data_IF_506362444481
#
_entry.id   IF_506362444481
#
_cell.length_a   1.000
_cell.length_b   1.000
_cell.length_c   1.000
_cell.angle_alpha   90.00
_cell.angle_beta   90.00
_cell.angle_gamma   90.00
#
_symmetry.space_group_name_H-M   'P 1'
#
loop_
_entity.id
_entity.type
_entity.pdbx_description
1 polymer ?
#
# COMPACT_ATOMS: atom_id res chain seq x y z
N UNK A 1 14.95 35.99 14.85
CA UNK A 1 13.50 35.43 14.04
C UNK A 1 13.17 35.95 13.14
N UNK A 2 13.47 35.56 11.57
CA UNK A 2 13.40 36.17 11.08
C UNK A 2 11.17 36.69 10.25
N UNK A 3 11.50 37.51 10.41
CA UNK A 3 9.41 37.84 10.21
C UNK A 3 8.85 36.74 8.99
N UNK A 4 9.78 36.83 7.70
CA UNK A 4 8.92 35.96 6.59
C UNK A 4 8.86 34.58 6.77
N UNK A 5 10.17 34.38 7.32
CA UNK A 5 9.80 32.65 8.35
C UNK A 5 9.05 32.59 8.80
N UNK A 6 8.47 33.12 9.65
CA UNK A 6 7.51 33.15 10.62
C UNK A 6 6.38 33.31 9.95
N UNK A 7 6.22 33.95 8.53
CA UNK A 7 4.65 34.54 7.89
C UNK A 7 4.31 32.96 6.84
N UNK A 8 5.83 32.65 6.82
CA UNK A 8 5.96 31.18 5.98
C UNK A 8 4.97 30.15 6.39
N UNK A 9 5.92 30.14 7.53
CA UNK A 9 5.60 28.78 8.81
C UNK A 9 4.10 29.10 9.13
N UNK A 10 3.63 30.13 9.58
CA UNK A 10 1.86 29.98 9.69
C UNK A 10 1.04 29.85 8.47
N UNK A 11 1.66 30.11 7.41
CA UNK A 11 0.78 29.94 6.19
C UNK A 11 0.67 28.22 5.82
N UNK A 12 2.14 28.08 5.84
CA UNK A 12 2.08 26.54 5.48
C UNK A 12 1.40 25.56 6.43
N UNK A 13 1.03 25.83 7.62
CA UNK A 13 0.77 24.96 8.93
C UNK A 13 -0.53 24.99 8.60
N UNK A 14 -1.23 26.72 8.13
CA UNK A 14 -2.29 26.68 8.01
C UNK A 14 -3.02 25.82 6.69
N UNK A 15 -2.33 25.87 5.69
CA UNK A 15 -2.49 25.12 4.44
C UNK A 15 -2.71 23.59 4.86
N UNK A 16 -1.66 23.39 5.53
CA UNK A 16 -1.81 21.63 5.80
C UNK A 16 -2.49 21.06 6.79
N UNK A 17 -2.92 22.14 7.69
CA UNK A 17 -3.97 20.90 8.79
C UNK A 17 -5.47 22.04 8.82
N UNK A 18 -5.46 22.81 8.24
CA UNK A 18 -6.41 23.77 8.00
C UNK A 18 -7.17 23.63 7.20
N UNK A 19 -6.93 24.00 5.85
CA UNK A 19 -7.54 24.23 4.58
C UNK A 19 -6.79 22.47 4.23
N UNK A 20 -7.73 21.96 4.07
CA UNK A 20 -7.95 20.18 3.25
C UNK A 20 -7.94 20.28 2.09
N UNK A 21 -8.65 21.67 1.41
CA UNK A 21 -9.13 21.51 0.54
C UNK A 21 -7.69 22.36 -0.81
N UNK A 22 -7.06 22.31 0.12
CA UNK A 22 -5.83 22.94 -0.69
C UNK A 22 -4.89 21.80 -0.96
N UNK A 23 -4.88 21.74 -2.47
CA UNK A 23 -4.45 20.46 -3.65
C UNK A 23 -2.68 20.02 -2.76
N UNK A 24 -2.88 18.55 -2.47
CA UNK A 24 -2.10 17.59 -1.85
C UNK A 24 -0.43 17.92 -3.09
N UNK A 25 -0.92 18.07 -4.14
CA UNK A 25 0.40 17.64 -4.87
C UNK A 25 0.96 19.31 -4.72
N UNK A 26 0.74 20.41 -4.81
CA UNK A 26 1.24 21.74 -4.75
C UNK A 26 1.98 21.91 -3.60
N UNK A 27 1.55 20.93 -1.97
CA UNK A 27 2.53 21.15 -0.77
C UNK A 27 4.20 20.22 -1.02
N UNK A 28 4.29 19.63 -2.10
CA UNK A 28 5.51 18.98 -2.80
C UNK A 28 6.61 19.88 -3.70
N UNK A 29 6.03 21.20 -3.89
CA UNK A 29 6.46 22.64 -4.74
C UNK A 29 6.51 23.17 -3.30
N UNK A 30 6.54 23.02 -2.38
CA UNK A 30 6.89 24.79 -1.81
C UNK A 30 8.56 24.80 -0.97
N UNK A 31 8.36 26.14 -1.64
CA UNK A 31 9.66 26.56 -1.42
C UNK A 31 11.05 26.06 -0.58
N UNK A 32 12.46 25.89 -1.19
CA UNK A 32 13.51 25.46 0.07
C UNK A 32 13.68 26.48 1.03
N UNK A 33 14.20 26.48 1.99
CA UNK A 33 14.57 27.92 2.88
C UNK A 33 15.93 27.90 2.84
N UNK A 34 16.99 26.97 2.29
CA UNK A 34 18.26 27.51 2.32
C UNK A 34 19.02 28.73 2.19
N UNK A 35 18.21 29.60 1.24
CA UNK A 35 19.11 30.47 1.12
C UNK A 35 18.66 31.54 2.24
N UNK A 36 18.25 31.25 3.05
CA UNK A 36 17.94 31.71 4.74
C UNK A 36 18.36 31.32 5.81
N UNK A 37 18.60 29.96 5.59
CA UNK A 37 18.81 29.12 6.65
C UNK A 37 19.95 28.01 6.70
N UNK A 38 20.87 27.89 5.46
CA UNK A 38 21.76 26.73 4.86
C UNK A 38 21.25 25.71 5.46
N UNK A 39 22.34 25.11 5.76
CA UNK A 39 22.27 23.78 6.50
C UNK A 39 21.01 23.08 7.45
N UNK A 40 20.38 24.16 8.05
CA UNK A 40 18.89 24.33 8.82
C UNK A 40 18.07 24.32 8.05
N UNK A 41 17.74 24.60 6.70
CA UNK A 41 16.60 24.26 5.86
C UNK A 41 15.56 23.62 6.32
N UNK A 42 16.12 22.31 6.55
CA UNK A 42 15.53 21.00 6.58
C UNK A 42 14.61 20.91 7.98
N UNK A 43 15.02 21.84 9.38
CA UNK A 43 14.36 22.11 10.62
C UNK A 43 13.09 23.10 10.12
N UNK A 44 13.05 23.62 9.43
CA UNK A 44 12.13 24.37 8.99
C UNK A 44 10.68 23.47 8.86
N UNK A 45 10.35 22.90 7.76
CA UNK A 45 10.00 21.71 7.66
C UNK A 45 9.72 20.60 8.70
N UNK A 46 10.65 20.49 9.65
CA UNK A 46 10.48 19.56 10.72
C UNK A 46 9.48 20.08 11.55
N UNK A 47 9.77 21.47 11.81
CA UNK A 47 9.19 21.84 12.75
C UNK A 47 7.43 22.10 12.66
N UNK A 48 7.23 22.10 11.49
CA UNK A 48 5.81 22.24 11.03
C UNK A 48 5.15 20.80 10.76
N UNK A 49 6.06 19.95 10.35
CA UNK A 49 6.27 18.42 10.92
C UNK A 49 5.37 17.93 12.71
N UNK A 50 6.52 18.16 13.23
CA UNK A 50 5.74 18.16 15.08
C UNK A 50 4.61 19.05 15.00
N UNK A 51 3.88 19.51 14.77
CA UNK A 51 2.74 20.76 15.03
C UNK A 51 1.75 19.41 14.66
N UNK A 52 1.70 18.71 14.06
CA UNK A 52 1.09 17.03 14.08
C UNK A 52 0.82 16.46 15.34
N UNK A 53 1.62 16.80 16.18
CA UNK A 53 1.56 15.44 17.14
C UNK A 53 0.78 16.16 17.93
N UNK A 54 0.51 17.46 18.32
CA UNK A 54 0.02 17.68 19.19
C UNK A 54 -2.01 17.85 18.78
N UNK A 55 -2.14 17.99 17.45
CA UNK A 55 -3.41 17.69 16.43
C UNK A 55 -3.91 16.64 16.50
N UNK A 56 -2.94 15.78 15.97
CA UNK A 56 -3.79 14.40 16.12
C UNK A 56 -3.60 13.36 17.43
N UNK A 57 -3.20 14.48 18.73
CA UNK A 57 -3.14 13.79 19.95
C UNK A 57 -4.80 14.46 20.70
N UNK A 58 -5.26 15.35 19.63
CA UNK A 58 -6.49 16.20 20.07
C UNK A 58 -7.08 15.57 19.50
N UNK A 59 -7.35 14.97 18.07
CA UNK A 59 -8.28 14.58 17.30
C UNK A 59 -8.60 13.08 17.67
N UNK A 60 -7.19 11.96 18.20
CA UNK A 60 -7.71 10.93 18.77
C UNK A 60 -8.36 10.99 19.96
N UNK A 61 -8.07 12.01 21.17
CA UNK A 61 -8.75 12.19 21.91
C UNK A 61 -10.47 12.48 22.02
N UNK A 62 -10.58 13.37 20.66
CA UNK A 62 -12.40 13.30 20.41
C UNK A 62 -12.93 12.51 20.02
N UNK A 63 -12.34 11.04 19.10
CA UNK A 63 -12.64 10.07 18.92
C UNK A 63 -12.96 9.05 20.19
N UNK A 64 -12.25 9.35 21.11
CA UNK A 64 -12.34 8.29 22.35
C UNK A 64 -11.21 7.63 22.24
N UNK A 65 -9.65 7.47 21.27
CA UNK A 65 -8.99 6.92 20.84
C UNK A 65 -8.08 6.59 21.92
N UNK A 66 -7.53 5.43 22.27
CA UNK A 66 -6.24 5.69 23.42
C UNK A 66 -4.85 6.21 23.32
N UNK A 67 -4.39 6.77 23.80
CA UNK A 67 -3.08 7.38 23.88
C UNK A 67 -2.21 5.99 23.24
N UNK A 68 -2.15 5.52 23.60
CA UNK A 68 -1.05 4.30 22.98
C UNK A 68 -1.17 4.38 21.51
N UNK A 69 -2.05 4.56 21.03
CA UNK A 69 -2.42 4.92 19.18
C UNK A 69 -1.96 6.07 18.97
N UNK A 70 -2.25 6.75 19.45
CA UNK A 70 -1.35 8.41 19.00
C UNK A 70 -0.08 8.31 19.69
N UNK A 71 0.57 7.80 20.38
CA UNK A 71 1.91 7.30 20.50
C UNK A 71 2.56 6.39 19.55
N UNK A 72 1.89 5.70 19.37
CA UNK A 72 2.31 4.53 18.04
C UNK A 72 2.28 5.58 16.65
N UNK A 73 1.78 6.05 16.68
CA UNK A 73 1.28 6.95 15.38
C UNK A 73 3.08 7.74 14.84
N UNK A 74 3.56 8.55 16.23
CA UNK A 74 4.61 9.12 16.09
C UNK A 74 5.79 8.39 15.37
N UNK A 75 5.51 7.20 15.15
CA UNK A 75 7.27 6.62 14.34
C UNK A 75 6.98 7.61 13.23
N UNK A 76 5.76 8.06 12.42
CA UNK A 76 6.37 8.51 11.00
C UNK A 76 6.93 9.66 11.35
N UNK A 77 6.96 10.59 12.00
CA UNK A 77 7.73 11.54 12.29
C UNK A 77 9.72 11.10 11.62
N UNK A 78 9.96 10.11 12.72
CA UNK A 78 11.09 9.62 12.56
C UNK A 78 11.69 9.07 11.33
N UNK A 79 10.82 8.23 10.93
CA UNK A 79 11.43 8.00 9.58
C UNK A 79 11.13 9.08 8.14
N UNK A 80 10.53 9.77 8.39
CA UNK A 80 10.55 10.64 7.64
C UNK A 80 11.48 11.55 7.93
N UNK A 81 12.13 11.98 8.50
CA UNK A 81 13.28 12.62 9.06
C UNK A 81 14.42 11.85 8.65
N UNK A 82 14.50 10.38 9.13
CA UNK A 82 15.34 9.62 8.42
C UNK A 82 15.61 9.61 6.92
N UNK A 83 14.78 9.30 6.11
CA UNK A 83 14.95 9.50 4.65
C UNK A 83 15.44 11.04 4.46
N UNK A 84 14.77 11.98 5.34
CA UNK A 84 15.57 13.41 4.86
C UNK A 84 17.44 13.07 4.92
N UNK A 85 17.56 12.69 6.16
CA UNK A 85 19.06 12.39 6.48
C UNK A 85 19.57 11.54 5.18
N UNK A 86 19.36 10.51 4.77
CA UNK A 86 19.78 9.59 3.63
C UNK A 86 20.20 10.40 2.51
N UNK A 87 19.81 11.44 2.30
CA UNK A 87 19.88 12.53 1.09
C UNK A 87 20.61 14.23 1.55
N UNK A 88 20.79 14.27 2.43
CA UNK A 88 21.12 15.42 3.07
C UNK A 88 22.12 15.43 3.88
N UNK A 89 23.30 14.68 3.49
CA UNK A 89 24.71 14.45 4.31
C UNK A 89 24.26 14.55 5.60
N UNK A 90 23.01 13.32 6.22
CA UNK A 90 22.87 13.39 7.81
C UNK A 90 22.33 14.14 8.42
N UNK A 91 21.81 15.27 7.67
CA UNK A 91 22.00 16.59 8.48
C UNK A 91 20.04 16.28 8.88
N UNK A 92 19.60 16.67 10.00
CA UNK A 92 18.18 16.81 10.13
C UNK A 92 16.88 17.63 9.48
N UNK A 93 15.84 17.34 9.02
CA UNK A 93 14.72 17.71 8.46
C UNK A 93 13.88 16.92 8.16
N UNK A 94 13.24 17.17 6.83
CA UNK A 94 11.81 16.72 6.77
C UNK A 94 11.36 17.50 5.49
N UNK A 95 11.35 16.41 4.53
CA UNK A 95 10.69 16.65 3.01
C UNK A 95 9.27 17.35 2.58
N UNK A 96 9.02 18.42 2.12
CA UNK A 96 7.62 18.88 1.42
C UNK A 96 7.02 17.58 1.20
N UNK A 97 7.76 17.17 0.61
CA UNK A 97 7.04 15.74 -0.45
C UNK A 97 5.90 14.81 0.61
N UNK A 98 6.39 14.59 1.25
CA UNK A 98 5.87 13.85 2.46
C UNK A 98 4.53 14.78 3.40
N UNK A 99 4.74 16.22 3.45
CA UNK A 99 4.16 16.75 4.46
C UNK A 99 2.98 16.82 4.44
N UNK A 100 2.08 16.32 3.36
CA UNK A 100 0.40 16.13 3.15
C UNK A 100 0.27 14.48 3.78
N UNK A 101 1.18 14.08 4.22
CA UNK A 101 0.67 12.74 4.79
C UNK A 101 0.01 13.12 6.32
N UNK A 102 0.46 13.48 6.91
CA UNK A 102 0.38 14.53 8.15
C UNK A 102 -1.20 14.49 8.30
N UNK A 103 -1.92 15.27 7.32
CA UNK A 103 -3.33 15.28 7.36
C UNK A 103 -3.94 14.11 7.75
N UNK A 104 -3.67 12.78 7.19
CA UNK A 104 -4.36 11.75 7.72
C UNK A 104 -4.24 11.22 9.32
N UNK A 105 -3.14 11.61 10.14
CA UNK A 105 -3.50 11.90 10.90
C UNK A 105 -3.65 12.84 11.93
N UNK A 106 -4.39 14.01 11.66
CA UNK A 106 -4.51 15.09 12.24
C UNK A 106 -6.03 15.48 11.93
N UNK A 107 -6.52 14.85 10.78
CA UNK A 107 -8.06 14.41 11.37
C UNK A 107 -8.62 12.93 11.04
N UNK A 108 -7.59 12.10 11.59
CA UNK A 108 -7.92 10.80 12.38
C UNK A 108 -8.53 9.78 11.37
N UNK A 109 -7.99 9.94 10.23
CA UNK A 109 -8.35 9.06 9.31
C UNK A 109 -7.13 7.84 9.40
N UNK A 110 -6.10 7.98 9.75
CA UNK A 110 -4.73 6.93 9.70
C UNK A 110 -4.68 6.45 11.09
N UNK A 111 -4.47 5.52 11.91
CA UNK A 111 -4.44 4.80 12.81
C UNK A 111 -2.68 3.69 12.84
N UNK A 112 -2.12 3.80 13.32
CA UNK A 112 -0.87 2.74 14.25
C UNK A 112 -1.36 1.56 14.69
N UNK A 113 -1.89 0.26 14.16
CA UNK A 113 -2.30 -0.77 15.18
C UNK A 113 -1.84 -1.54 14.93
N UNK A 114 -0.32 -1.90 15.82
CA UNK A 114 0.84 -3.01 16.60
C UNK A 114 1.56 -2.84 14.85
N UNK A 115 2.05 -3.25 13.98
CA UNK A 115 2.59 -3.67 12.75
C UNK A 115 2.37 -2.41 11.70
N UNK A 116 1.32 -2.06 11.50
CA UNK A 116 0.75 -1.64 9.91
C UNK A 116 -0.11 0.00 10.96
N UNK A 117 -0.04 0.66 9.72
CA UNK A 117 -1.49 1.41 10.20
C UNK A 117 -2.82 1.91 8.72
N UNK A 118 -3.76 1.91 9.29
CA UNK A 118 -4.65 1.57 8.68
C UNK A 118 -5.63 2.91 8.30
N UNK A 119 -6.10 2.83 7.48
CA UNK A 119 -7.08 3.64 6.67
C UNK A 119 -8.43 2.90 6.52
N UNK A 120 -9.85 3.39 6.57
CA UNK A 120 -10.98 2.92 5.82
C UNK A 120 -10.50 3.93 4.68
N UNK A 121 -11.16 3.33 3.54
CA UNK A 121 -11.10 3.97 1.90
C UNK A 121 -11.65 2.80 1.56
N UNK A 122 -12.32 3.48 -0.02
CA UNK A 122 -13.02 2.85 -0.60
C UNK A 122 -11.69 2.07 -1.22
N UNK A 123 -12.46 0.65 -1.67
CA UNK A 123 -11.27 -0.59 -2.24
C UNK A 123 -11.14 0.27 -3.95
N UNK A 124 -9.75 0.59 -4.04
CA UNK A 124 -9.40 1.51 -5.48
C UNK A 124 -8.34 0.30 -6.43
N UNK A 125 -9.09 -1.07 -6.23
CA UNK A 125 -8.28 -2.09 -7.36
C UNK A 125 -9.13 -2.43 -8.51
N UNK A 126 -8.89 -2.90 -9.06
CA UNK A 126 -9.69 -3.21 -10.35
C UNK A 126 -10.38 -4.71 -10.48
N UNK A 127 -9.79 -5.32 -9.24
CA UNK A 127 -10.72 -6.60 -8.98
C UNK A 127 -12.06 -6.40 -8.64
N UNK A 128 -12.68 -8.05 -8.91
CA UNK A 128 -14.03 -8.21 -8.48
C UNK A 128 -13.75 -9.54 -7.98
N UNK A 129 -13.60 -9.68 -6.17
CA UNK A 129 -13.82 -10.63 -5.65
C UNK A 129 -15.20 -11.86 -5.37
N UNK A 130 -15.10 -13.03 -5.87
CA UNK A 130 -16.26 -13.97 -5.74
C UNK A 130 -15.71 -14.97 -4.55
N UNK A 131 -16.50 -15.71 -3.81
CA UNK A 131 -16.73 -16.78 -2.75
C UNK A 131 -17.45 -17.75 -2.84
N UNK A 132 -16.96 -18.89 -3.26
CA UNK A 132 -18.18 -19.88 -3.62
C UNK A 132 -18.94 -20.48 -1.78
N UNK A 133 -20.38 -20.23 -1.95
CA UNK A 133 -21.21 -20.77 -0.80
C UNK A 133 -20.71 -21.83 -0.31
N UNK A 134 -20.78 -23.32 -0.39
CA UNK A 134 -20.29 -24.30 -0.31
C UNK A 134 -19.22 -24.36 0.23
N UNK A 135 -17.74 -24.07 0.03
CA UNK A 135 -16.55 -24.45 -0.61
C UNK A 135 -15.65 -23.50 0.16
N UNK A 136 -16.38 -22.06 0.38
CA UNK A 136 -15.70 -20.77 0.88
C UNK A 136 -14.46 -20.65 0.39
N UNK A 137 -14.02 -21.58 -1.38
CA UNK A 137 -12.90 -20.81 -2.29
C UNK A 137 -13.31 -19.56 -2.81
N UNK A 138 -12.08 -18.81 -2.43
CA UNK A 138 -12.16 -17.12 -2.93
C UNK A 138 -11.52 -16.86 -4.67
N UNK A 139 -12.06 -16.24 -5.22
CA UNK A 139 -11.42 -15.95 -6.89
C UNK A 139 -11.56 -14.69 -7.05
N UNK A 140 -10.56 -14.15 -7.15
CA UNK A 140 -10.59 -12.58 -8.03
C UNK A 140 -10.90 -12.58 -9.43
N UNK A 141 -11.55 -11.71 -10.12
CA UNK A 141 -11.89 -11.32 -11.49
C UNK A 141 -11.53 -10.03 -11.87
N UNK A 142 -10.73 -9.80 -13.03
CA UNK A 142 -9.93 -8.88 -13.22
C UNK A 142 -11.11 -7.76 -14.21
N UNK A 143 -11.26 -6.79 -13.78
CA UNK A 143 -12.14 -5.75 -14.50
C UNK A 143 -12.18 -5.94 -16.04
N UNK A 144 -13.14 -5.20 -17.07
CA UNK A 144 -12.95 -5.36 -18.18
C UNK A 144 -12.08 -4.36 -18.63
N UNK A 145 -11.53 -4.97 -20.10
CA UNK A 145 -10.62 -4.00 -21.17
C UNK A 145 -9.34 -3.81 -19.94
N UNK A 146 -8.87 -4.51 -19.45
CA UNK A 146 -7.57 -4.11 -18.48
C UNK A 146 -6.32 -5.28 -19.85
N UNK A 147 -5.51 -4.66 -19.27
CA UNK A 147 -4.51 -5.05 -20.41
C UNK A 147 -2.85 -5.73 -19.49
N UNK A 148 -2.64 -6.75 -19.82
CA UNK A 148 -1.92 -7.88 -19.65
C UNK A 148 -0.47 -8.52 -19.92
N UNK A 149 0.73 -8.35 -19.64
CA UNK A 149 1.86 -8.82 -20.06
C UNK A 149 1.45 -10.71 -20.67
N UNK A 150 2.37 -11.26 -21.30
CA UNK A 150 2.24 -12.56 -21.69
C UNK A 150 2.21 -13.82 -19.90
N UNK A 151 2.91 -12.39 -18.76
CA UNK A 151 3.26 -13.59 -18.16
C UNK A 151 2.20 -13.27 -16.97
N UNK A 152 1.31 -12.30 -17.18
CA UNK A 152 -0.34 -11.86 -16.68
C UNK A 152 0.24 -10.69 -15.77
N UNK A 153 1.22 -9.89 -15.66
CA UNK A 153 1.43 -8.71 -15.00
C UNK A 153 0.47 -7.47 -15.74
N UNK A 154 0.01 -6.55 -15.13
CA UNK A 154 -0.78 -5.32 -15.68
C UNK A 154 0.27 -4.62 -16.75
N UNK A 155 -0.13 -4.29 -17.31
CA UNK A 155 0.51 -3.36 -18.26
C UNK A 155 1.24 -2.03 -17.50
N UNK A 156 2.44 -2.26 -17.26
CA UNK A 156 3.31 -1.06 -17.30
C UNK A 156 3.82 0.70 -18.14
N UNK A 157 4.32 1.32 -17.53
CA UNK A 157 5.01 2.33 -18.09
C UNK A 157 6.06 1.76 -19.57
N UNK A 158 6.73 0.70 -18.95
CA UNK A 158 7.20 0.60 -19.99
C UNK A 158 6.76 -0.99 -20.91
N UNK A 159 5.73 -1.59 -20.74
CA UNK A 159 5.23 -2.48 -21.43
C UNK A 159 5.15 -2.14 -22.90
N UNK A 160 5.65 -3.08 -23.99
CA UNK A 160 5.29 -2.72 -25.54
C UNK A 160 3.78 -2.65 -25.85
N UNK A 161 3.23 -1.91 -26.76
CA UNK A 161 1.94 -2.30 -26.71
C UNK A 161 1.34 -3.52 -27.93
N UNK A 162 2.55 -4.39 -28.71
CA UNK A 162 2.44 -5.39 -29.24
C UNK A 162 2.69 -6.73 -28.63
N UNK A 163 3.12 -6.35 -27.26
CA UNK A 163 2.99 -7.85 -26.03
C UNK A 163 1.96 -8.10 -25.17
N UNK A 164 0.56 -7.53 -25.14
CA UNK A 164 -0.24 -7.30 -24.43
C UNK A 164 -1.17 -7.95 -24.97
N UNK A 165 -2.15 -8.87 -23.93
CA UNK A 165 -3.93 -9.18 -24.00
C UNK A 165 -4.51 -8.41 -23.10
N UNK A 166 -6.14 -8.36 -23.60
CA UNK A 166 -7.14 -7.72 -22.90
C UNK A 166 -8.29 -8.59 -22.23
N UNK A 167 -8.05 -8.04 -20.86
CA UNK A 167 -9.16 -9.07 -20.29
C UNK A 167 -10.56 -8.65 -20.74
N UNK A 168 -11.65 -9.38 -20.55
CA UNK A 168 -12.83 -9.50 -20.98
C UNK A 168 -13.53 -9.71 -19.22
N UNK A 169 -14.64 -9.08 -18.97
CA UNK A 169 -15.60 -9.19 -17.83
C UNK A 169 -17.04 -8.96 -18.32
N UNK A 170 -17.85 -9.78 -18.28
CA UNK A 170 -19.32 -10.08 -17.54
C UNK A 170 -20.04 -10.01 -17.08
N UNK A 171 -21.13 -9.51 -16.68
CA UNK A 171 -22.14 -10.34 -15.88
C UNK A 171 -23.84 -9.73 -16.47
N UNK A 172 -24.26 -10.82 -15.99
CA UNK A 172 -25.51 -11.41 -16.48
C UNK A 172 -26.31 -11.46 -15.42
N UNK A 173 -27.59 -12.21 -15.01
CA UNK A 173 -28.19 -12.73 -14.52
C UNK A 173 -28.24 -14.13 -13.66
N UNK A 174 -27.39 -15.12 -14.22
CA UNK A 174 -26.85 -16.54 -14.47
C UNK A 174 -25.80 -16.53 -13.60
N UNK A 175 -24.86 -15.47 -14.64
CA UNK A 175 -23.23 -15.79 -14.31
C UNK A 175 -22.17 -14.74 -14.22
N UNK A 176 -21.52 -14.72 -13.51
CA UNK A 176 -20.35 -13.75 -13.72
C UNK A 176 -19.21 -14.53 -14.39
N UNK A 177 -18.65 -13.94 -15.80
CA UNK A 177 -17.64 -14.37 -16.45
C UNK A 177 -16.15 -13.27 -16.74
N UNK A 178 -15.09 -13.93 -16.49
CA UNK A 178 -13.44 -12.93 -16.41
C UNK A 178 -12.44 -13.88 -16.31
N UNK A 179 -11.02 -13.31 -16.73
CA UNK A 179 -9.89 -13.10 -16.56
C UNK A 179 -9.81 -13.35 -15.23
N UNK A 180 -9.45 -14.45 -14.49
CA UNK A 180 -8.66 -14.85 -13.09
C UNK A 180 -7.57 -14.42 -13.01
N UNK A 181 -7.50 -13.83 -11.60
CA UNK A 181 -6.49 -13.35 -11.37
C UNK A 181 -6.13 -14.77 -10.57
N UNK A 182 -4.38 -15.04 -10.20
CA UNK A 182 -4.55 -16.28 -9.89
C UNK A 182 -3.67 -15.75 -7.99
N UNK A 183 -4.15 -16.26 -6.66
CA UNK A 183 -3.86 -15.63 -5.64
C UNK A 183 -2.37 -15.34 -4.97
N UNK A 184 -1.52 -15.83 -6.35
CA UNK A 184 0.02 -15.45 -6.71
C UNK A 184 0.53 -13.81 -7.46
N UNK A 185 -0.71 -13.38 -7.54
CA UNK A 185 -0.48 -12.57 -8.71
C UNK A 185 -0.45 -12.04 -9.63
N UNK A 186 -1.01 -12.79 -11.18
CA UNK A 186 -0.72 -13.01 -12.09
C UNK A 186 -1.73 -13.35 -12.94
N UNK A 187 -2.68 -12.81 -14.21
CA UNK A 187 -3.96 -12.99 -14.57
C UNK A 187 -3.49 -13.87 -15.35
N UNK A 188 -4.69 -14.60 -15.55
CA UNK A 188 -4.36 -16.38 -16.63
C UNK A 188 -5.53 -15.94 -17.75
N UNK A 189 -5.32 -15.91 -18.67
CA UNK A 189 -5.75 -15.55 -20.05
C UNK A 189 -7.09 -16.04 -20.62
N UNK A 190 -7.57 -17.73 -19.78
CA UNK A 190 -8.39 -17.89 -19.86
C UNK A 190 -9.61 -17.60 -19.39
N UNK A 191 -10.97 -17.37 -19.54
CA UNK A 191 -12.04 -16.69 -18.91
C UNK A 191 -12.39 -18.14 -17.80
N UNK A 192 -13.01 -17.25 -17.07
CA UNK A 192 -13.94 -18.44 -15.94
C UNK A 192 -15.09 -18.25 -16.03
N UNK A 193 -16.25 -18.71 -15.84
CA UNK A 193 -17.99 -18.36 -15.50
C UNK A 193 -18.28 -18.99 -14.39
N UNK A 194 -18.44 -18.45 -13.38
CA UNK A 194 -18.85 -18.33 -11.94
C UNK A 194 -20.50 -17.86 -11.58
N UNK A 195 -20.90 -19.42 -11.62
CA UNK A 195 -22.92 -19.53 -11.94
C UNK A 195 -22.84 -18.44 -10.33
N UNK A 196 -23.92 -17.62 -10.51
CA UNK A 196 -23.89 -16.39 -9.15
C UNK A 196 -24.91 -17.54 -8.71
N UNK A 197 -25.36 -18.72 -8.52
CA UNK A 197 -26.45 -19.45 -7.68
C UNK A 197 -25.17 -20.16 -6.98
N UNK A 198 -23.87 -20.10 -6.48
CA UNK A 198 -23.13 -20.92 -6.40
C UNK A 198 -21.85 -19.87 -5.66
N UNK A 199 -21.46 -18.69 -6.18
CA UNK A 199 -20.84 -17.82 -5.86
C UNK A 199 -21.14 -16.12 -6.03
N UNK A 200 -20.67 -16.04 -5.06
CA UNK A 200 -21.19 -14.52 -3.91
C UNK A 200 -20.00 -13.57 -3.73
N UNK A 201 -20.36 -11.84 -4.51
CA UNK A 201 -19.39 -11.11 -5.17
C UNK A 201 -19.13 -10.27 -2.94
N UNK A 202 -17.98 -10.18 -2.54
CA UNK A 202 -17.54 -10.76 -1.10
C UNK A 202 -16.63 -9.28 -1.35
N UNK A 203 -15.81 -8.71 -2.47
CA UNK A 203 -15.22 -7.66 -2.38
C UNK A 203 -15.62 -6.84 -3.96
N UNK A 204 -15.50 -5.72 -4.38
CA UNK A 204 -15.55 -5.02 -5.53
C UNK A 204 -14.85 -3.44 -5.32
N UNK A 205 -14.53 -2.67 -6.55
CA UNK A 205 -13.93 -1.67 -6.72
C UNK A 205 -15.03 -0.75 -5.86
N UNK A 206 -14.59 0.22 -5.24
CA UNK A 206 -15.31 1.16 -4.53
C UNK A 206 -15.96 0.95 -3.20
N UNK A 207 -15.53 -0.82 -2.95
CA UNK A 207 -16.32 -1.17 -1.50
C UNK A 207 -15.25 -0.57 -0.47
N UNK A 208 -15.45 -0.24 1.04
CA UNK A 208 -14.69 0.35 2.29
C UNK A 208 -14.01 -0.91 2.57
N UNK A 209 -12.74 -0.21 2.70
CA UNK A 209 -11.52 -1.49 2.70
C UNK A 209 -10.46 -0.72 4.17
N UNK A 210 -10.48 -1.98 5.08
CA UNK A 210 -9.04 -0.98 5.85
C UNK A 210 -7.41 -1.28 4.98
N UNK A 211 -7.21 -0.01 4.30
CA UNK A 211 -6.12 0.15 3.99
C UNK A 211 -5.38 0.16 4.46
N UNK A 212 -4.19 -0.65 4.21
CA UNK A 212 -3.29 -1.22 5.26
C UNK A 212 -1.55 -0.43 4.49
N UNK A 213 -1.20 0.47 5.70
CA UNK A 213 -0.09 1.23 5.01
C UNK A 213 1.18 0.61 5.93
N UNK A 214 2.39 0.28 5.52
CA UNK A 214 3.72 -0.47 6.08
C UNK A 214 4.47 0.86 6.21
N UNK A 215 4.66 1.51 7.34
CA UNK A 215 5.58 2.58 7.99
C UNK A 215 7.01 1.01 8.13
N UNK A 216 8.25 1.83 7.74
CA UNK A 216 9.55 1.36 7.93
C UNK A 216 9.77 0.79 9.08
N UNK A 217 10.73 -0.01 9.33
CA UNK A 217 11.42 -1.20 10.35
C UNK A 217 10.19 -2.13 10.85
N UNK A 218 10.48 -2.72 12.42
CA UNK A 218 10.10 -3.67 12.90
C UNK A 218 9.78 -5.07 11.91
N UNK A 219 10.50 -5.48 11.40
CA UNK A 219 10.67 -6.64 10.67
C UNK A 219 9.63 -7.66 10.09
N UNK A 220 8.56 -6.99 9.85
CA UNK A 220 7.12 -7.30 9.84
C UNK A 220 6.79 -8.84 9.95
N UNK A 221 7.35 -9.26 11.24
CA UNK A 221 7.14 -11.47 10.90
C UNK A 221 6.01 -11.46 11.02
N UNK A 222 5.32 -12.65 10.65
CA UNK A 222 3.93 -13.20 10.21
C UNK A 222 3.09 -12.82 11.56
N UNK A 223 3.84 -13.17 12.81
CA UNK A 223 2.91 -12.84 14.22
C UNK A 223 2.87 -11.38 14.04
N UNK A 224 3.69 -10.77 14.43
CA UNK A 224 3.47 -8.78 14.25
C UNK A 224 2.58 -8.70 13.10
N UNK A 225 2.62 -9.05 12.00
CA UNK A 225 1.40 -8.83 11.09
C UNK A 225 0.32 -9.24 11.42
N UNK A 226 0.36 -10.53 12.01
CA UNK A 226 -1.32 -11.09 12.64
C UNK A 226 -1.97 -10.29 13.78
N UNK A 227 -1.12 -10.15 14.69
CA UNK A 227 -1.47 -8.97 15.65
C UNK A 227 -2.00 -7.72 15.28
N UNK A 228 -1.57 -7.21 14.18
CA UNK A 228 -1.66 -5.30 13.81
C UNK A 228 -3.16 -5.73 13.16
N UNK A 229 -3.53 -7.03 12.49
CA UNK A 229 -4.21 -7.08 11.46
C UNK A 229 -5.93 -7.27 13.10
N UNK A 230 -5.54 -8.01 13.27
CA UNK A 230 -6.73 -8.49 14.72
C UNK A 230 -7.01 -7.25 15.53
N UNK A 231 -5.77 -6.42 15.74
CA UNK A 231 -6.04 -5.23 16.49
C UNK A 231 -6.80 -4.48 15.94
N UNK A 232 -6.62 -4.62 14.20
CA UNK A 232 -7.47 -3.16 13.48
C UNK A 232 -8.95 -3.97 13.08
N UNK A 233 -9.56 -5.38 13.58
CA UNK A 233 -10.98 -5.96 13.32
C UNK A 233 -11.11 -5.68 14.64
N UNK A 234 -10.55 -5.07 15.63
CA UNK A 234 -11.22 -5.05 17.33
C UNK A 234 -11.51 -3.35 17.16
N UNK A 235 -10.25 -2.79 16.59
CA UNK A 235 -10.33 -1.34 16.94
C UNK A 235 -11.56 -0.38 16.10
N UNK A 236 -11.81 -0.80 14.97
CA UNK A 236 -12.67 0.07 14.20
C UNK A 236 -13.96 -0.37 14.48
N UNK A 237 -14.46 -1.41 14.58
CA UNK A 237 -15.91 -1.59 15.13
C UNK A 237 -15.87 -0.94 16.25
N UNK A 238 -15.14 -0.55 17.42
CA UNK A 238 -15.39 -0.17 18.87
C UNK A 238 -15.07 1.40 18.81
N UNK A 239 -14.28 2.00 18.15
CA UNK A 239 -13.99 3.58 18.29
C UNK A 239 -14.40 4.50 17.42
N UNK A 240 -14.93 3.41 15.48
CA UNK A 240 -15.52 3.81 14.42
C UNK A 240 -16.10 2.94 13.90
N UNK A 241 -17.25 2.67 14.76
CA UNK A 241 -18.61 2.11 14.15
C UNK A 241 -18.64 2.39 12.71
N UNK A 242 -19.21 3.83 12.46
CA UNK A 242 -19.51 4.69 11.10
C UNK A 242 -18.33 4.45 9.99
N UNK A 243 -17.42 3.56 10.35
CA UNK A 243 -16.80 3.25 8.97
C UNK A 243 -16.52 1.85 9.33
N UNK A 244 -17.20 0.93 8.31
CA UNK A 244 -17.20 -0.20 8.65
C UNK A 244 -16.26 -0.59 7.75
N UNK A 245 -15.57 -2.21 7.34
CA UNK A 245 -14.53 -2.31 6.38
C UNK A 245 -15.38 -3.90 5.69
N UNK A 246 -14.75 -4.05 4.70
CA UNK A 246 -15.27 -5.36 4.16
C UNK A 246 -13.73 -6.57 3.73
N UNK A 247 -12.86 -6.22 3.73
CA UNK A 247 -11.43 -6.43 3.66
C UNK A 247 -10.31 -5.64 4.00
N UNK A 248 -9.41 -6.40 4.47
CA UNK A 248 -7.85 -5.61 4.20
C UNK A 248 -6.84 -5.83 2.95
N UNK A 249 -6.46 -4.44 2.74
CA UNK A 249 -6.25 -4.15 1.34
C UNK A 249 -4.62 -3.62 1.56
N UNK A 250 -3.87 -3.97 0.41
CA UNK A 250 -2.67 -3.20 0.50
C UNK A 250 -2.04 -2.87 -1.22
N UNK A 251 -2.06 -1.82 -1.30
CA UNK A 251 -1.17 -1.54 -2.74
C UNK A 251 0.41 -1.02 -2.48
N UNK A 252 1.43 -1.91 -2.80
CA UNK A 252 2.42 -1.62 -2.39
C UNK A 252 3.63 -2.01 -3.50
N UNK A 253 5.07 -1.81 -3.22
CA UNK A 253 5.89 -2.18 -3.79
C UNK A 253 6.72 -3.79 -3.02
N UNK A 254 5.95 -3.62 -1.59
CA UNK A 254 6.30 -4.90 -1.08
C UNK A 254 5.58 -5.51 -1.59
N UNK A 255 3.98 -5.57 -1.97
CA UNK A 255 3.19 -6.49 -2.81
C UNK A 255 3.62 -7.29 -3.99
N UNK A 256 4.96 -6.55 -4.73
CA UNK A 256 5.32 -7.24 -5.71
C UNK A 256 5.48 -8.61 -6.22
N UNK A 257 4.34 -9.46 -6.41
CA UNK A 257 4.58 -10.45 -7.26
C UNK A 257 5.83 -11.99 -7.10
N UNK A 258 6.27 -11.12 -7.81
CA UNK A 258 7.86 -11.32 -8.11
C UNK A 258 8.97 -11.74 -6.96
N UNK A 259 8.29 -10.59 -5.86
CA UNK A 259 8.91 -10.81 -4.33
C UNK A 259 10.23 -11.98 -4.17
N UNK A 260 9.31 -12.71 -3.95
CA UNK A 260 9.89 -14.08 -3.31
C UNK A 260 10.96 -14.71 -4.74
N UNK A 261 11.08 -14.41 -5.81
CA UNK A 261 11.96 -15.08 -7.07
C UNK A 261 13.25 -13.85 -6.67
N UNK A 262 12.78 -12.86 -6.43
CA UNK A 262 14.56 -11.88 -6.58
C UNK A 262 14.83 -11.17 -5.21
N UNK A 263 13.99 -11.46 -4.02
CA UNK A 263 14.49 -11.09 -3.22
C UNK A 263 14.63 -12.17 -2.07
N UNK A 264 13.68 -13.24 -2.37
CA UNK A 264 14.08 -14.84 -1.82
C UNK A 264 12.58 -14.77 -1.11
N UNK A 265 12.30 -16.13 -1.25
CA UNK A 265 10.67 -16.82 -0.47
C UNK A 265 10.93 -16.82 1.01
N UNK A 266 11.57 -16.93 2.00
CA UNK A 266 12.12 -16.86 3.23
C UNK A 266 11.89 -15.86 3.89
N UNK A 267 11.62 -14.49 3.28
CA UNK A 267 11.81 -12.81 3.73
C UNK A 267 10.70 -13.18 4.26
N UNK A 268 10.55 -12.44 5.54
CA UNK A 268 8.94 -11.74 5.97
C UNK A 268 8.27 -11.37 5.03
N UNK A 269 8.14 -10.27 4.30
CA UNK A 269 7.62 -9.61 2.87
C UNK A 269 7.11 -11.19 2.45
N UNK A 270 7.74 -11.77 1.83
CA UNK A 270 7.34 -12.91 1.13
C UNK A 270 6.13 -13.80 1.98
N UNK A 271 6.84 -14.13 3.21
CA UNK A 271 5.30 -14.75 3.98
C UNK A 271 3.95 -13.79 4.38
N UNK A 272 3.84 -12.87 4.28
CA UNK A 272 3.25 -12.18 4.68
C UNK A 272 2.39 -11.81 3.07
N UNK A 273 3.37 -11.94 2.50
CA UNK A 273 1.92 -11.74 0.97
C UNK A 273 1.52 -13.18 0.85
N UNK A 274 1.75 -14.50 0.68
CA UNK A 274 1.10 -15.82 0.91
C UNK A 274 -0.11 -15.79 1.74
N UNK A 275 0.14 -15.01 2.87
CA UNK A 275 -0.93 -15.13 4.11
C UNK A 275 -2.61 -14.42 2.80
N UNK A 276 -2.34 -13.26 2.44
CA UNK A 276 -3.22 -12.92 1.02
C UNK A 276 -3.04 -13.13 -0.34
N UNK A 277 -4.40 -12.48 -1.01
CA UNK A 277 -4.63 -12.86 -2.29
C UNK A 277 -3.65 -11.25 -3.05
N UNK A 278 -2.75 -12.57 -3.74
CA UNK A 278 -1.74 -10.98 -4.47
C UNK A 278 -2.85 -10.84 -6.13
N UNK A 279 -2.38 -9.97 -6.15
CA UNK A 279 -2.77 -9.37 -7.84
C UNK A 279 -1.80 -8.21 -8.46
N UNK A 280 -1.59 -7.96 -9.76
CA UNK A 280 -1.02 -6.85 -9.85
C UNK A 280 -1.20 -5.64 -10.55
N UNK A 281 -0.38 -4.96 -10.49
CA UNK A 281 -1.44 -3.26 -10.26
C UNK A 281 0.09 -2.43 -11.70
N UNK A 282 -0.49 -1.98 -12.05
CA UNK A 282 0.19 -0.89 -12.99
C UNK A 282 1.62 -0.28 -12.17
N UNK A 283 2.36 -0.53 -12.53
CA UNK A 283 3.97 0.06 -12.09
C UNK A 283 4.98 1.08 -12.96
N UNK A 284 5.62 1.50 -12.17
CA UNK A 284 6.56 2.40 -13.08
C UNK A 284 7.99 2.22 -13.42
N UNK A 285 8.31 0.94 -12.52
CA UNK A 285 9.55 0.09 -12.96
C UNK A 285 10.68 0.28 -11.96
N UNK A 286 10.58 1.65 -11.30
CA UNK A 286 11.18 1.76 -10.33
C UNK A 286 10.63 2.04 -9.19
N UNK A 287 9.21 1.12 -8.38
CA UNK A 287 8.76 0.54 -7.45
C UNK A 287 9.18 0.74 -6.25
N UNK A 288 9.05 1.37 -5.43
CA UNK A 288 9.96 0.88 -3.92
C UNK A 288 10.97 2.25 -3.87
N UNK A 289 11.63 2.37 -4.42
CA UNK A 289 12.69 3.15 -4.57
C UNK A 289 12.79 4.28 -3.70
N UNK A 290 11.94 5.11 -3.54
CA UNK A 290 12.13 6.01 -1.98
C UNK A 290 12.21 5.76 -1.35
N UNK A 291 11.49 4.60 -1.06
CA UNK A 291 11.60 3.80 0.60
C UNK A 291 12.64 3.30 0.78
N UNK A 292 13.48 2.77 0.09
CA UNK A 292 14.90 1.81 0.64
C UNK A 292 16.15 2.80 0.31
N UNK A 293 16.27 3.69 -0.96
CA UNK A 293 17.01 4.76 -0.93
C UNK A 293 16.46 6.36 -0.93
N UNK A 294 15.48 6.81 -0.59
CA UNK A 294 15.10 8.12 -0.37
C UNK A 294 15.18 8.65 -1.67
N UNK A 295 14.84 8.10 -2.91
CA UNK A 295 15.19 8.76 -4.50
C UNK A 295 14.20 7.79 -5.34
N UNK A 296 13.41 8.63 -6.19
CA UNK A 296 12.60 8.02 -7.25
C UNK A 296 13.55 7.05 -8.31
N UNK A 297 14.90 7.37 -8.42
CA UNK A 297 15.89 7.18 -9.43
C UNK A 297 16.73 6.48 -8.63
N UNK A 298 17.93 5.73 -9.16
CA UNK A 298 19.04 5.38 -8.30
C UNK A 298 20.26 5.15 -9.99
N UNK A 299 21.23 5.27 -10.06
CA UNK A 299 22.51 4.44 -11.14
C UNK A 299 23.08 3.42 -10.42
N UNK A 300 22.55 1.87 -10.54
CA UNK A 300 22.79 0.57 -10.22
C UNK A 300 24.24 0.59 -9.71
N UNK A 301 25.26 1.10 -10.30
CA UNK A 301 26.28 0.86 -10.29
C UNK A 301 27.35 1.77 -8.88
N UNK A 302 26.29 2.62 -8.77
CA UNK A 302 27.38 3.24 -7.82
C UNK A 302 25.94 3.89 -6.66
N UNK A 303 25.13 3.34 -6.65
CA UNK A 303 24.24 2.86 -5.13
C UNK A 303 24.34 2.29 -4.26
N UNK A 304 24.19 2.79 -2.83
CA UNK A 304 24.94 1.77 -1.56
C UNK A 304 24.61 0.40 -1.47
N UNK A 305 24.76 -0.45 -1.12
CA UNK A 305 24.90 -2.01 -1.37
C UNK A 305 24.99 -2.59 0.01
N UNK A 306 24.41 -1.47 1.06
CA UNK A 306 24.68 -1.83 2.61
C UNK A 306 23.48 -3.06 3.21
N UNK A 307 22.36 -3.22 2.74
CA UNK A 307 21.26 -3.93 3.07
C UNK A 307 21.27 -5.26 2.10
N UNK A 308 20.82 -6.37 2.65
CA UNK A 308 19.98 -7.38 1.55
C UNK A 308 19.36 -7.07 0.09
N UNK A 309 18.17 -5.89 0.70
CA UNK A 309 17.56 -5.44 0.11
C UNK A 309 17.90 -4.97 -1.25
N UNK A 310 18.89 -3.40 -0.88
CA UNK A 310 19.46 -2.68 -1.57
C UNK A 310 20.23 -3.53 -3.16
N UNK A 311 20.95 -4.36 -2.33
CA UNK A 311 21.94 -5.32 -3.37
C UNK A 311 20.59 -6.12 -4.02
N UNK A 312 19.46 -6.54 -3.30
CA UNK A 312 18.66 -7.55 -4.46
C UNK A 312 17.67 -5.89 -5.41
N UNK A 313 17.70 -5.09 -4.95
CA UNK A 313 16.97 -4.35 -6.17
C UNK A 313 17.97 -4.11 -7.41
N UNK A 314 19.38 -3.36 -6.43
CA UNK A 314 20.19 -2.88 -7.48
C UNK A 314 20.62 -4.21 -8.66
N UNK A 315 20.71 -5.43 -7.83
CA UNK A 315 21.44 -6.56 -8.90
C UNK A 315 19.93 -6.52 -10.07
N UNK A 316 18.80 -6.66 -9.69
CA UNK A 316 17.50 -6.29 -10.63
C UNK A 316 17.26 -5.39 -11.97
N UNK A 317 17.95 -4.29 -11.41
CA UNK A 317 18.14 -3.00 -12.42
C UNK A 317 19.26 -3.49 -12.72
N UNK A 318 20.22 -3.83 -12.56
CA UNK A 318 21.55 -4.22 -13.06
C UNK A 318 21.17 -4.57 -13.99
N UNK A 319 20.48 -5.90 -14.15
CA UNK A 319 20.11 -6.76 -15.11
C UNK A 319 19.00 -6.24 -16.15
N UNK A 320 18.63 -4.99 -16.12
CA UNK A 320 17.74 -4.52 -17.07
C UNK A 320 16.18 -5.08 -16.77
N UNK A 321 16.10 -5.20 -15.19
CA UNK A 321 14.45 -5.91 -15.27
C UNK A 321 13.73 -5.10 -14.20
N UNK A 322 12.64 -5.01 -14.54
CA UNK A 322 11.71 -3.59 -13.69
C UNK A 322 11.27 -3.83 -12.16
N UNK A 323 11.01 -3.08 -11.39
CA UNK A 323 11.07 -2.98 -9.76
C UNK A 323 9.34 -2.86 -10.17
N UNK A 324 8.36 -4.18 -9.43
CA UNK A 324 7.31 -3.47 -10.03
C UNK A 324 6.63 -3.33 -8.28
N UNK A 325 5.20 -2.98 -8.21
CA UNK A 325 4.34 -2.96 -7.66
C UNK A 325 3.42 -4.05 -7.63
N UNK A 326 2.57 -4.35 -6.34
CA UNK A 326 1.19 -5.51 -6.33
C UNK A 326 0.29 -4.83 -5.48
N UNK A 327 -0.74 -5.48 -5.88
CA UNK A 327 -2.18 -5.17 -4.55
C UNK A 327 -1.81 -6.92 -4.12
N UNK A 328 -2.74 -6.39 -2.75
CA UNK A 328 -2.82 -7.58 -1.89
C UNK A 328 -4.20 -7.44 -0.78
N UNK A 329 -4.98 -8.46 -1.07
CA UNK A 329 -6.24 -8.39 0.13
C UNK A 329 -6.37 -9.71 0.61
N UNK A 330 -6.86 -8.84 2.25
CA UNK A 330 -7.26 -10.18 3.41
C UNK A 330 -8.80 -10.14 3.71
N UNK A 331 -9.47 -10.84 3.18
CA UNK A 331 -10.63 -11.05 3.86
C UNK A 331 -10.88 -11.41 5.16
N UNK A 332 -11.42 -10.68 6.45
CA UNK A 332 -11.53 -10.88 7.44
C UNK A 332 -12.22 -12.21 8.11
N UNK A 333 -12.78 -12.93 7.11
CA UNK A 333 -13.32 -14.58 7.19
C UNK A 333 -12.22 -15.67 6.75
N UNK A 334 -11.26 -15.07 6.32
CA UNK A 334 -9.80 -15.23 6.68
C UNK A 334 -8.56 -15.71 7.78
N UNK A 335 -9.11 -14.41 8.58
CA UNK A 335 -8.29 -14.39 9.84
C UNK A 335 -7.68 -15.40 10.57
N UNK A 336 -9.33 -16.23 10.96
CA UNK A 336 -8.37 -17.56 11.63
C UNK A 336 -7.75 -18.70 11.23
N UNK A 337 -7.34 -18.52 9.58
CA UNK A 337 -6.96 -18.94 9.28
C UNK A 337 -5.27 -18.36 8.33
N UNK A 338 -4.76 -17.42 9.34
CA UNK A 338 -3.79 -16.58 8.99
C UNK A 338 -2.64 -17.21 9.68
N UNK A 339 -1.48 -17.82 8.56
CA UNK A 339 -0.46 -18.42 9.06
C UNK A 339 -0.72 -20.07 8.30
N UNK A 340 -1.58 -20.00 7.57
CA UNK A 340 -2.03 -21.66 6.88
C UNK A 340 -1.96 -21.24 5.45
N UNK A 341 -1.87 -19.76 4.54
CA UNK A 341 -1.79 -19.54 3.23
C UNK A 341 -3.24 -19.50 2.84
N UNK A 342 -4.17 -19.05 3.17
CA UNK A 342 -5.92 -19.31 2.79
C UNK A 342 -6.03 -19.45 1.43
N UNK A 343 -5.24 -18.79 0.98
CA UNK A 343 -5.82 -18.81 -0.70
C UNK A 343 -4.98 -19.52 -1.57
N UNK A 344 -4.05 -19.95 -1.24
CA UNK A 344 -2.86 -21.20 -2.10
C UNK A 344 -2.80 -22.44 -1.82
N UNK A 345 -3.63 -22.73 -1.01
CA UNK A 345 -4.52 -24.22 -0.09
C UNK A 345 -4.91 -24.86 -1.44
N UNK A 346 -4.69 -26.53 -1.66
CA UNK A 346 -5.21 -27.49 -2.54
C UNK A 346 -6.61 -26.65 -3.00
N UNK A 347 -6.95 -26.72 -4.52
CA UNK A 347 -7.93 -26.31 -4.66
C UNK A 347 -9.20 -27.63 -4.58
N UNK A 348 -9.93 -27.53 -3.35
CA UNK A 348 -11.28 -28.31 -3.83
C UNK A 348 -11.71 -29.10 -5.26
N UNK A 349 -11.65 -28.32 -5.80
CA UNK A 349 -11.96 -28.59 -7.31
C UNK A 349 -11.39 -27.33 -8.00
N UNK A 350 -11.43 -27.64 -9.82
CA UNK A 350 -10.26 -27.22 -10.87
C UNK A 350 -11.42 -25.79 -10.89
N UNK A 351 -11.03 -24.80 -11.23
CA UNK A 351 -11.85 -23.71 -11.45
C UNK A 351 -12.69 -23.80 -12.97
N UNK A 352 -14.24 -23.98 -12.75
CA UNK A 352 -14.56 -24.43 -14.10
C UNK A 352 -13.63 -24.30 -15.39
N UNK A 353 -13.92 -25.26 -16.46
CA UNK A 353 -13.29 -25.17 -17.29
C UNK A 353 -12.82 -24.09 -17.76
N UNK A 354 -11.78 -23.22 -18.36
CA UNK A 354 -11.33 -21.90 -19.55
C UNK A 354 -12.56 -22.23 -20.36
N UNK A 355 -13.50 -21.90 -20.71
CA UNK A 355 -13.94 -21.47 -22.04
C UNK A 355 -12.87 -21.31 -22.82
N UNK A 356 -12.46 -22.09 -24.31
CA UNK A 356 -11.88 -22.12 -24.85
C UNK A 356 -12.10 -21.49 -25.68
N UNK A 357 -10.92 -20.66 -25.79
CA UNK A 357 -10.89 -19.72 -27.31
C UNK A 357 -11.00 -19.70 -28.35
#
# INVERSE_FOLDING_TARGET
SHPALRRLSWHASRLLFEHHDYPAHQIRLWPTTEALLGEDAGLFYLLLALDAMPRMRATHRALGVPAEVSRAGGSHFTESSRIYRLNHEGRWGFEPRVLYWLRNHTTGQLFRLGRFDYMVRPFCAYVHVYRHAATGRTVALAADRLQFDPAGYLRGEWTAPEEVWTASFSLDDEAVTGVVISPEGRARSGLVCLKRTAWQPVLRPGDPVAEVHIPAGGQMTLEACAESLRSARVFFPRYLPDRPFRAFSCLSWIMNPELAEWYGAATNLARLQREGYLFPISSSGRDGLYFIFGQDSIDPAVAPGDTSIRRAMIARLAAGLPLRAGGWFLLPEEMPRFGSQPYLGPAAEPLPDALGG
#
